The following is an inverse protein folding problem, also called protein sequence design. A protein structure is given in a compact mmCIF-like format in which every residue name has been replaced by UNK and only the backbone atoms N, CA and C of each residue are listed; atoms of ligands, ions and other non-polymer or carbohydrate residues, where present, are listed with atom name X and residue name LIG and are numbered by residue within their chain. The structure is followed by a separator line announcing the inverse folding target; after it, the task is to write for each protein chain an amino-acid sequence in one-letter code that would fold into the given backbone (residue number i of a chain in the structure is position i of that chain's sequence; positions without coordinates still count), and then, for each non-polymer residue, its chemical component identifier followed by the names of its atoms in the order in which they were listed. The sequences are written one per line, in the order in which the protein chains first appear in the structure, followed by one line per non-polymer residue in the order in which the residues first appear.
data_IF_774630967914
#
_entry.id   IF_774630967914
#
_cell.length_a   1.000
_cell.length_b   1.000
_cell.length_c   1.000
_cell.angle_alpha   90.00
_cell.angle_beta   90.00
_cell.angle_gamma   90.00
#
_symmetry.space_group_name_H-M   'P 1'
#
loop_
_entity.id
_entity.type
_entity.pdbx_description
1 polymer ?
#
# COMPACT_ATOMS: atom_id res chain seq x y z
N UNK A 1 0.48 -5.33 -2.19
CA UNK A 1 1.97 -5.81 -1.81
C UNK A 1 2.38 -6.02 -3.58
N UNK A 2 3.24 -5.55 -4.01
CA UNK A 2 3.98 -5.92 -5.46
C UNK A 2 4.52 -7.33 -5.47
N UNK A 3 4.74 -7.34 -6.78
CA UNK A 3 4.99 -9.11 -7.33
C UNK A 3 6.59 -8.92 -6.55
N UNK A 4 7.70 -8.27 -6.01
CA UNK A 4 8.12 -8.08 -5.10
C UNK A 4 7.49 -8.15 -3.88
N UNK A 5 7.75 -9.10 -2.67
CA UNK A 5 6.97 -8.99 -1.81
C UNK A 5 7.50 -8.11 -0.63
N UNK A 6 8.87 -7.77 -0.19
CA UNK A 6 9.31 -6.59 -0.06
C UNK A 6 8.74 -5.46 -0.36
N UNK A 7 8.55 -5.12 -1.05
CA UNK A 7 8.09 -3.80 -1.53
C UNK A 7 6.83 -3.69 -1.75
N UNK A 8 5.90 -2.63 -1.33
CA UNK A 8 5.00 -2.19 -1.02
C UNK A 8 4.37 -0.67 -2.07
N UNK A 9 3.33 -0.47 -2.54
CA UNK A 9 3.02 0.55 -3.25
C UNK A 9 1.27 0.75 -2.88
N UNK A 10 1.05 2.43 -3.25
CA UNK A 10 -0.60 2.46 -3.24
C UNK A 10 0.00 4.28 -3.51
N UNK A 11 -1.42 4.78 -3.69
CA UNK A 11 -1.90 5.76 -4.40
C UNK A 11 -1.70 6.08 -5.89
N UNK A 12 -1.02 7.25 -6.32
CA UNK A 12 -0.45 7.07 -7.67
C UNK A 12 0.25 6.50 -8.12
N UNK A 13 1.41 5.96 -7.36
CA UNK A 13 2.19 4.86 -7.48
C UNK A 13 1.65 2.99 -8.08
N UNK A 14 0.49 3.21 -7.97
CA UNK A 14 -0.29 1.96 -8.18
C UNK A 14 -1.62 2.48 -9.50
N UNK A 15 -2.14 3.67 -9.35
CA UNK A 15 -3.68 3.89 -10.06
C UNK A 15 -3.05 4.89 -11.15
N UNK A 16 -1.98 5.76 -10.98
CA UNK A 16 -1.94 7.42 -11.58
C UNK A 16 -3.28 8.29 -11.03
N UNK A 17 -2.78 9.31 -11.39
CA UNK A 17 -3.74 10.95 -11.10
C UNK A 17 -4.85 10.17 -10.16
N UNK A 18 -5.11 10.30 -8.78
CA UNK A 18 -6.84 9.90 -8.40
C UNK A 18 -6.68 10.62 -7.31
N UNK A 19 -7.98 10.56 -6.90
CA UNK A 19 -8.50 11.13 -5.47
C UNK A 19 -7.69 11.24 -4.35
N UNK A 20 -7.70 12.14 -3.86
CA UNK A 20 -6.56 11.95 -2.42
C UNK A 20 -7.14 10.98 -1.55
N UNK A 21 -8.64 10.61 -1.75
CA UNK A 21 -9.46 10.09 -0.61
C UNK A 21 -8.93 8.51 -0.73
N UNK A 22 -8.39 8.12 -2.05
CA UNK A 22 -8.35 6.57 -2.57
C UNK A 22 -6.44 6.56 -2.33
N UNK A 23 -5.88 7.47 -2.22
CA UNK A 23 -4.66 7.54 -1.70
C UNK A 23 -4.54 7.08 -0.36
N UNK A 24 -5.37 7.82 0.56
CA UNK A 24 -5.05 7.48 1.45
C UNK A 24 -5.87 6.13 2.35
N UNK A 25 -6.83 5.41 1.75
CA UNK A 25 -6.73 4.08 1.66
C UNK A 25 -6.03 3.11 1.41
N UNK A 26 -5.35 3.34 0.32
CA UNK A 26 -4.43 2.43 0.02
C UNK A 26 -3.26 2.29 0.47
N UNK A 27 -2.89 3.96 0.91
CA UNK A 27 -2.22 3.83 2.13
C UNK A 27 -2.17 3.13 3.43
N UNK A 28 -2.66 3.02 3.61
CA UNK A 28 -3.52 2.50 5.23
C UNK A 28 -3.56 1.03 4.79
N UNK A 29 -4.06 -0.09 3.86
CA UNK A 29 -3.59 -1.51 3.06
C UNK A 29 -2.23 -1.84 3.12
N UNK A 30 -1.73 -0.22 2.12
CA UNK A 30 0.18 -0.78 2.17
C UNK A 30 0.63 -0.86 3.70
N UNK A 31 0.25 -0.30 4.31
CA UNK A 31 0.78 -0.63 5.82
C UNK A 31 0.48 -1.59 6.73
N UNK A 32 -0.91 -2.03 6.57
CA UNK A 32 -1.19 -3.43 6.96
C UNK A 32 -0.75 -4.39 6.50
N UNK A 33 0.00 -4.35 5.18
CA UNK A 33 0.64 -5.42 4.57
C UNK A 33 1.92 -5.50 4.87
N UNK A 34 2.50 -3.98 5.50
CA UNK A 34 4.05 -4.22 6.02
C UNK A 34 4.16 -4.72 7.14
N UNK A 35 2.67 -4.60 7.81
CA UNK A 35 2.71 -5.24 9.38
C UNK A 35 3.07 -6.80 9.46
N UNK A 36 1.94 -7.17 8.60
CA UNK A 36 1.69 -8.43 8.17
C UNK A 36 3.18 -9.14 8.27
N UNK A 37 3.59 -8.50 6.73
CA UNK A 37 4.68 -9.09 6.21
C UNK A 37 6.08 -8.91 7.60
N UNK A 38 5.98 -8.52 8.17
CA UNK A 38 7.10 -8.43 9.44
C UNK A 38 6.59 -9.22 10.80
N UNK A 39 5.34 -10.03 10.86
CA UNK A 39 5.21 -10.73 11.76
C UNK A 39 4.73 -9.73 12.75
N UNK A 40 4.12 -8.60 12.20
CA UNK A 40 4.00 -7.24 14.15
C UNK A 40 2.39 -7.42 13.90
N UNK A 41 1.58 -8.04 13.66
CA UNK A 41 0.36 -8.15 13.99
C UNK A 41 -0.28 -9.17 15.23
#
# INVERSE_FOLDING_TARGET
QTTNPKLFAGGDAVRGSDLVVTAIDEGRKAALGILDYLDLN
#
